data_IF_127811457592
#
_entry.id   IF_127811457592
#
_cell.length_a   1.000
_cell.length_b   1.000
_cell.length_c   1.000
_cell.angle_alpha   90.00
_cell.angle_beta   90.00
_cell.angle_gamma   90.00
#
_symmetry.space_group_name_H-M   'P 1'
#
loop_
_entity.id
_entity.type
_entity.pdbx_description
1 polymer ?
#
# COMPACT_ATOMS: atom_id res chain seq x y z
N UNK A 1 76.21 -16.91 23.25
CA UNK A 1 74.70 -16.62 22.70
C UNK A 1 73.81 -16.24 23.57
N UNK A 2 72.53 -15.55 22.69
CA UNK A 2 71.60 -14.47 23.28
C UNK A 2 70.35 -14.73 22.98
N UNK A 3 70.04 -15.28 23.91
CA UNK A 3 68.46 -15.14 24.12
C UNK A 3 67.90 -13.81 25.53
N UNK A 4 67.34 -12.84 23.78
CA UNK A 4 66.70 -12.19 24.90
C UNK A 4 64.69 -12.53 25.19
N UNK A 5 64.66 -12.59 26.31
CA UNK A 5 63.24 -12.86 26.42
C UNK A 5 62.40 -11.69 26.44
N UNK A 6 61.56 -11.35 25.20
CA UNK A 6 60.26 -10.49 24.76
C UNK A 6 59.18 -10.96 25.39
N UNK A 7 59.24 -10.00 26.61
CA UNK A 7 57.90 -9.85 27.24
C UNK A 7 56.83 -9.03 26.56
N UNK A 8 55.96 -10.04 26.09
CA UNK A 8 54.31 -9.08 25.30
C UNK A 8 53.56 -8.34 26.23
N UNK A 9 53.29 -7.27 26.73
CA UNK A 9 52.47 -6.62 27.55
C UNK A 9 50.95 -6.80 26.31
N UNK A 10 50.39 -7.06 26.83
CA UNK A 10 48.86 -6.99 25.94
C UNK A 10 48.28 -5.99 26.77
N UNK A 11 47.92 -4.81 26.04
CA UNK A 11 46.81 -3.56 26.00
C UNK A 11 45.58 -4.14 25.96
N UNK A 12 44.61 -4.26 27.23
CA UNK A 12 43.19 -4.49 26.76
C UNK A 12 42.81 -3.16 26.73
N UNK A 13 42.52 -2.50 25.50
CA UNK A 13 41.82 -1.47 24.99
C UNK A 13 40.28 -1.68 25.51
N UNK A 14 40.17 -0.86 26.56
CA UNK A 14 38.10 -1.07 26.68
C UNK A 14 37.77 0.11 26.05
N UNK A 15 36.96 -0.82 25.17
CA UNK A 15 35.78 0.06 24.29
C UNK A 15 34.83 0.40 25.24
N UNK A 16 34.40 1.95 25.66
CA UNK A 16 33.77 2.41 26.28
C UNK A 16 32.15 2.27 25.17
N UNK A 17 31.42 1.51 25.34
CA UNK A 17 30.55 1.52 24.90
C UNK A 17 29.71 2.61 24.85
N UNK A 18 29.68 3.85 24.20
CA UNK A 18 28.78 5.15 24.86
C UNK A 18 27.23 4.75 24.11
N UNK A 19 26.19 4.51 24.52
CA UNK A 19 25.16 4.36 24.38
C UNK A 19 24.67 6.08 24.00
N UNK A 20 24.41 6.39 22.95
CA UNK A 20 23.67 7.26 22.39
C UNK A 20 22.13 7.07 22.90
N UNK A 21 21.81 8.06 23.47
CA UNK A 21 20.47 8.37 23.89
C UNK A 21 20.22 8.87 22.15
N UNK A 22 19.43 8.38 21.94
CA UNK A 22 18.47 8.76 20.53
C UNK A 22 17.66 9.94 21.46
N UNK A 23 17.78 10.92 21.45
CA UNK A 23 16.67 12.04 21.63
C UNK A 23 16.38 11.79 20.00
N UNK A 24 14.74 11.28 20.78
CA UNK A 24 13.74 11.75 19.64
C UNK A 24 13.04 13.22 19.56
N UNK A 25 14.21 13.33 18.45
CA UNK A 25 14.15 14.96 18.09
C UNK A 25 13.01 15.08 16.78
N UNK A 26 12.25 14.08 16.15
CA UNK A 26 11.26 14.28 15.46
C UNK A 26 9.94 15.35 15.75
N UNK A 27 10.20 16.15 14.80
CA UNK A 27 9.31 17.43 14.93
C UNK A 27 8.02 16.75 15.30
N UNK A 28 7.59 17.24 16.41
CA UNK A 28 5.97 17.08 16.52
C UNK A 28 5.00 17.25 15.39
N UNK A 29 3.91 16.94 14.57
CA UNK A 29 3.62 17.06 13.87
C UNK A 29 2.40 18.26 14.50
N UNK A 30 1.69 19.38 14.38
CA UNK A 30 1.08 19.92 14.92
C UNK A 30 -0.76 19.60 14.67
N UNK A 31 -0.84 18.93 13.63
CA UNK A 31 -2.13 18.73 12.44
C UNK A 31 -2.84 17.40 13.03
N UNK A 32 -4.25 17.16 13.18
CA UNK A 32 -4.59 15.99 13.77
C UNK A 32 -4.21 15.24 12.91
N UNK A 33 -4.37 13.97 13.66
CA UNK A 33 -4.06 12.47 12.80
C UNK A 33 -5.11 12.27 11.73
N UNK A 34 -4.40 11.83 10.80
CA UNK A 34 -5.69 11.42 9.33
C UNK A 34 -6.04 10.05 10.02
N UNK A 35 -6.71 9.50 9.33
CA UNK A 35 -7.58 8.32 9.42
C UNK A 35 -7.08 7.20 9.70
N UNK A 36 -6.24 6.29 11.16
CA UNK A 36 -5.45 4.99 11.01
C UNK A 36 -3.92 5.68 10.87
N UNK A 37 -3.74 6.86 11.58
CA UNK A 37 -2.40 7.71 11.11
C UNK A 37 -2.16 6.48 12.64
N UNK A 38 -0.83 6.56 12.40
CA UNK A 38 0.29 5.53 13.98
C UNK A 38 0.52 6.81 14.57
N UNK A 39 0.75 7.00 15.90
CA UNK A 39 1.60 8.16 16.51
C UNK A 39 3.04 8.16 15.84
N UNK A 40 3.25 9.69 16.34
CA UNK A 40 5.00 9.96 16.09
C UNK A 40 5.82 9.05 16.33
N UNK A 41 6.75 8.46 15.16
CA UNK A 41 7.62 7.96 14.94
C UNK A 41 7.47 6.17 15.18
N UNK A 42 6.12 5.96 14.86
CA UNK A 42 5.12 4.67 14.71
C UNK A 42 5.11 4.53 13.31
N UNK A 43 5.34 2.99 12.90
CA UNK A 43 5.66 2.34 11.42
C UNK A 43 4.58 1.48 11.45
N UNK A 44 3.23 1.34 10.23
CA UNK A 44 2.82 0.28 10.38
C UNK A 44 3.21 -0.64 8.97
N UNK A 45 3.61 -2.04 9.73
CA UNK A 45 3.94 -2.64 8.48
C UNK A 45 2.94 -3.74 7.53
N UNK A 46 2.50 -3.59 6.44
CA UNK A 46 2.02 -4.71 6.04
C UNK A 46 2.92 -5.35 4.69
N UNK A 47 2.35 -7.15 5.19
CA UNK A 47 3.20 -7.83 3.72
C UNK A 47 2.07 -8.10 2.86
N UNK A 48 2.43 -8.42 1.73
CA UNK A 48 1.72 -8.69 0.50
C UNK A 48 2.12 -9.62 -0.54
N UNK A 49 1.74 -10.11 -1.51
CA UNK A 49 0.00 -9.15 -1.82
C UNK A 49 -0.76 -10.35 -2.35
N UNK A 50 -0.71 -11.50 -2.36
CA UNK A 50 -1.41 -12.72 -3.09
C UNK A 50 -1.32 -13.69 -1.78
N UNK A 51 -2.34 -14.99 -2.04
CA UNK A 51 -2.49 -15.40 -0.44
C UNK A 51 -1.17 -16.66 -0.35
N UNK A 52 -0.40 -16.95 -1.95
CA UNK A 52 1.07 -17.90 -1.56
C UNK A 52 1.75 -16.97 -0.40
N UNK A 53 2.52 -15.83 -1.05
CA UNK A 53 3.49 -14.52 -0.77
C UNK A 53 3.29 -14.18 1.14
N UNK A 54 1.59 -13.99 1.51
CA UNK A 54 1.24 -14.02 2.57
C UNK A 54 1.32 -14.71 3.18
N UNK A 55 0.81 -15.64 3.07
CA UNK A 55 0.69 -17.34 4.31
C UNK A 55 -0.54 -16.99 5.18
N UNK A 56 -0.26 -17.75 5.87
CA UNK A 56 -0.95 -17.78 7.56
C UNK A 56 -2.43 -18.45 7.31
N UNK A 57 -2.22 -19.08 6.41
CA UNK A 57 -3.99 -20.13 5.94
C UNK A 57 -3.37 -21.77 6.04
N UNK A 58 -4.30 -22.79 5.81
CA UNK A 58 -4.00 -23.87 5.46
C UNK A 58 -3.37 -24.03 4.16
N UNK A 59 -2.82 -25.32 3.70
CA UNK A 59 -2.13 -25.80 2.93
C UNK A 59 -3.03 -25.60 1.52
N UNK A 60 -2.46 -25.04 0.25
CA UNK A 60 -1.30 -24.97 0.06
C UNK A 60 -0.83 -23.28 0.22
N UNK A 61 -1.76 -22.19 1.18
CA UNK A 61 -1.13 -21.03 1.74
C UNK A 61 -0.66 -20.89 3.01
N UNK A 62 0.56 -21.70 3.27
CA UNK A 62 1.26 -22.33 4.41
C UNK A 62 2.46 -22.08 4.83
N UNK A 63 3.25 -21.14 3.68
CA UNK A 63 4.54 -21.53 3.39
C UNK A 63 5.29 -19.31 3.30
N UNK A 64 4.13 -18.73 4.06
CA UNK A 64 4.34 -17.13 3.52
C UNK A 64 4.75 -16.35 4.76
N UNK A 65 4.71 -14.97 4.28
CA UNK A 65 5.13 -14.33 5.64
C UNK A 65 4.49 -14.06 6.48
N UNK A 66 3.31 -14.75 6.83
CA UNK A 66 2.84 -15.04 8.33
C UNK A 66 3.74 -16.40 8.64
N UNK A 67 3.93 -16.95 7.91
CA UNK A 67 4.79 -18.78 8.46
C UNK A 67 6.14 -18.38 9.04
N UNK A 68 6.82 -17.83 8.71
CA UNK A 68 8.47 -17.45 8.96
C UNK A 68 8.46 -16.05 9.44
N UNK A 69 7.56 -15.05 9.72
CA UNK A 69 7.97 -13.68 10.26
C UNK A 69 7.06 -13.17 11.56
N UNK A 70 7.16 -12.48 12.19
CA UNK A 70 6.29 -11.51 13.07
C UNK A 70 5.06 -10.59 12.35
N UNK A 71 3.89 -11.00 13.28
CA UNK A 71 2.76 -10.71 12.82
C UNK A 71 2.72 -8.94 12.25
N UNK A 72 2.62 -8.63 11.06
CA UNK A 72 2.86 -7.51 10.57
C UNK A 72 1.39 -6.77 10.87
N UNK A 73 1.62 -5.43 10.84
CA UNK A 73 0.48 -4.49 11.07
C UNK A 73 -0.98 -4.65 10.11
N UNK A 74 -0.81 -5.51 9.40
CA UNK A 74 -2.11 -5.61 8.03
C UNK A 74 -1.06 -6.62 7.12
N UNK A 75 -1.72 -6.78 5.99
CA UNK A 75 -1.97 -7.24 4.83
C UNK A 75 -2.42 -6.46 3.77
N UNK A 76 -2.17 -7.01 2.66
CA UNK A 76 -2.22 -6.02 1.17
C UNK A 76 -3.02 -7.32 -0.10
N UNK A 77 -3.76 -6.52 -0.19
CA UNK A 77 -4.82 -7.68 -1.47
C UNK A 77 -5.27 -6.51 -2.42
N UNK A 78 -5.79 -7.25 -3.58
CA UNK A 78 -5.85 -6.20 -4.81
C UNK A 78 -7.33 -7.43 -5.00
N UNK A 79 -8.35 -6.22 -5.83
CA UNK A 79 -9.56 -6.11 -6.61
C UNK A 79 -9.47 -5.29 -7.39
N UNK A 80 -10.93 -5.17 -8.14
CA UNK A 80 -10.94 -4.11 -9.16
C UNK A 80 -12.56 -3.67 -9.57
N UNK A 81 -13.23 -2.87 -10.42
CA UNK A 81 -14.05 -2.05 -10.54
C UNK A 81 -14.30 -2.40 -12.30
N UNK A 82 -13.67 -3.20 -12.48
CA UNK A 82 -13.58 -3.71 -14.15
C UNK A 82 -13.60 -4.74 -14.55
N UNK A 83 -15.45 -4.99 -14.65
CA UNK A 83 -15.75 -6.27 -15.31
C UNK A 83 -16.00 -5.99 -16.94
N UNK A 84 -15.58 -7.62 -16.89
CA UNK A 84 -15.47 -7.11 -18.68
C UNK A 84 -14.02 -7.01 -19.59
N UNK A 85 -13.26 -6.63 -18.68
CA UNK A 85 -11.42 -6.35 -18.97
C UNK A 85 -10.68 -7.99 -19.04
N UNK A 86 -9.25 -8.07 -19.13
CA UNK A 86 -9.05 -9.24 -19.77
C UNK A 86 -7.81 -8.91 -18.76
N UNK A 87 -6.99 -9.40 -18.46
CA UNK A 87 -5.63 -9.63 -17.61
C UNK A 87 -5.45 -11.12 -17.77
N UNK A 88 -3.84 -11.50 -18.39
CA UNK A 88 -3.63 -12.57 -18.69
C UNK A 88 -4.84 -13.32 -19.02
N UNK A 89 -5.40 -13.51 -19.40
CA UNK A 89 -6.44 -14.23 -19.99
C UNK A 89 -7.79 -14.81 -19.27
N UNK A 90 -8.27 -14.00 -17.61
CA UNK A 90 -8.88 -13.66 -17.01
C UNK A 90 -9.50 -12.73 -17.48
N UNK A 91 -11.02 -13.06 -17.26
CA UNK A 91 -11.58 -11.69 -17.29
C UNK A 91 -12.93 -11.46 -15.94
N UNK A 92 -12.33 -10.19 -15.90
CA UNK A 92 -12.60 -9.73 -14.39
C UNK A 92 -14.18 -9.62 -14.91
N UNK A 93 -15.08 -9.66 -13.40
CA UNK A 93 -16.08 -9.90 -13.08
C UNK A 93 -16.27 -8.71 -12.32
N UNK A 94 -15.26 -7.60 -11.96
CA UNK A 94 -15.53 -6.74 -10.86
C UNK A 94 -15.70 -7.60 -9.61
N UNK A 95 -14.84 -6.74 -8.26
CA UNK A 95 -14.98 -7.55 -7.18
C UNK A 95 -14.04 -8.21 -7.05
N UNK A 96 -13.31 -8.93 -8.65
CA UNK A 96 -12.64 -10.47 -8.27
C UNK A 96 -11.21 -10.38 -7.29
N UNK A 97 -11.24 -11.92 -6.31
CA UNK A 97 -10.57 -11.89 -4.90
C UNK A 97 -11.24 -11.07 -4.19
N UNK A 98 -12.23 -10.59 -4.19
CA UNK A 98 -13.01 -10.07 -2.83
C UNK A 98 -13.83 -11.31 -2.18
N UNK A 99 -14.69 -12.03 -2.57
CA UNK A 99 -15.74 -13.19 -2.54
C UNK A 99 -15.45 -14.42 -3.03
N UNK A 100 -14.15 -14.35 -3.96
CA UNK A 100 -13.79 -15.83 -4.45
C UNK A 100 -12.32 -15.92 -4.64
N UNK A 101 -11.59 -17.04 -4.98
CA UNK A 101 -10.56 -17.42 -5.09
C UNK A 101 -10.53 -17.04 -7.04
N UNK A 102 -10.03 -15.96 -7.04
CA UNK A 102 -9.62 -15.33 -8.68
C UNK A 102 -8.02 -15.24 -8.89
N UNK A 103 -7.65 -15.43 -10.17
CA UNK A 103 -6.26 -15.42 -10.53
C UNK A 103 -6.05 -14.35 -11.81
N UNK A 104 -5.68 -13.84 -12.10
CA UNK A 104 -5.52 -12.47 -13.01
C UNK A 104 -3.97 -12.55 -13.27
N UNK A 105 -2.79 -13.66 -13.46
CA UNK A 105 -1.55 -13.82 -13.67
C UNK A 105 -0.83 -13.55 -12.62
N UNK A 106 -1.04 -12.77 -11.41
CA UNK A 106 -0.15 -12.61 -10.25
C UNK A 106 -0.75 -13.72 -9.06
N UNK A 107 -0.96 -14.92 -9.32
CA UNK A 107 -1.35 -16.02 -8.19
C UNK A 107 -2.81 -15.78 -7.62
N UNK A 108 -3.69 -16.44 -6.93
CA UNK A 108 -4.58 -16.36 -6.52
C UNK A 108 -4.75 -15.61 -5.08
N UNK A 109 -5.80 -15.23 -5.12
CA UNK A 109 -6.23 -13.50 -4.57
C UNK A 109 -7.95 -14.24 -3.62
N UNK A 110 -7.89 -14.02 -2.38
CA UNK A 110 -9.14 -13.91 -1.80
C UNK A 110 -9.25 -14.01 -0.63
N UNK A 111 -9.90 -12.47 -0.06
CA UNK A 111 -10.07 -11.75 1.21
C UNK A 111 -10.72 -12.46 1.85
N UNK A 112 -11.91 -12.96 1.31
CA UNK A 112 -13.07 -13.45 2.48
C UNK A 112 -12.32 -14.66 3.02
N UNK A 113 -10.88 -15.44 2.55
CA UNK A 113 -10.98 -16.38 3.13
C UNK A 113 -9.96 -16.18 4.06
N UNK A 114 -9.04 -14.73 4.17
CA UNK A 114 -7.81 -14.10 4.57
C UNK A 114 -8.72 -13.51 5.98
N UNK A 115 -9.89 -13.10 5.80
CA UNK A 115 -10.31 -12.15 6.63
C UNK A 115 -11.36 -13.35 8.17
N UNK A 116 -11.62 -13.92 7.62
CA UNK A 116 -12.39 -15.00 8.36
C UNK A 116 -11.60 -16.36 9.04
N UNK A 117 -9.99 -16.01 8.96
CA UNK A 117 -8.94 -17.02 9.24
C UNK A 117 -8.71 -16.30 10.45
N UNK A 118 -8.56 -17.00 11.37
CA UNK A 118 -7.98 -16.06 12.87
C UNK A 118 -6.37 -16.09 13.03
N UNK A 119 -5.54 -16.29 12.19
CA UNK A 119 -4.61 -15.60 12.16
C UNK A 119 -4.12 -14.29 11.17
N UNK A 120 -5.28 -13.50 10.58
CA UNK A 120 -5.35 -12.35 10.32
C UNK A 120 -6.42 -11.38 11.65
N UNK A 121 -6.75 -12.19 12.66
CA UNK A 121 -7.47 -11.11 13.70
C UNK A 121 -6.81 -10.03 14.04
N UNK A 122 -7.45 -8.74 14.15
CA UNK A 122 -6.64 -7.39 14.05
C UNK A 122 -5.34 -7.02 13.26
N UNK A 123 -5.43 -7.57 12.26
CA UNK A 123 -4.55 -7.06 10.86
C UNK A 123 -5.75 -5.96 10.10
N UNK A 124 -4.73 -4.93 9.72
CA UNK A 124 -5.56 -3.94 8.72
C UNK A 124 -5.93 -4.75 7.48
N UNK A 125 -6.35 -4.02 6.68
CA UNK A 125 -6.47 -4.49 4.84
C UNK A 125 -6.04 -3.62 4.22
N UNK A 126 -5.18 -3.82 3.52
CA UNK A 126 -4.94 -2.61 1.97
C UNK A 126 -5.13 -3.35 0.91
N UNK A 127 -6.36 -2.58 0.39
CA UNK A 127 -6.59 -2.83 -0.83
C UNK A 127 -6.37 -2.33 -1.80
N UNK A 128 -5.40 -2.86 -3.33
CA UNK A 128 -5.28 -1.86 -4.40
C UNK A 128 -6.54 -2.26 -5.53
N UNK A 129 -7.05 -1.18 -5.62
CA UNK A 129 -8.79 -1.14 -6.34
C UNK A 129 -8.28 -0.69 -7.81
N UNK A 130 -8.46 -1.92 -8.55
CA UNK A 130 -8.12 -1.68 -10.02
C UNK A 130 -9.39 -0.55 -10.67
N UNK A 131 -9.49 0.47 -11.13
CA UNK A 131 -10.46 0.46 -12.24
C UNK A 131 -9.46 0.89 -13.76
N UNK A 132 -8.93 0.16 -14.00
CA UNK A 132 -8.74 0.01 -15.51
C UNK A 132 -9.36 0.39 -16.90
N UNK A 133 -9.53 1.34 -17.54
CA UNK A 133 -10.27 1.22 -18.54
C UNK A 133 -11.79 1.72 -18.53
N UNK A 134 -12.03 1.77 -16.49
CA UNK A 134 -13.51 1.85 -16.31
C UNK A 134 -13.65 2.95 -15.33
N UNK A 135 -12.62 4.05 -15.16
CA UNK A 135 -12.95 5.30 -14.49
C UNK A 135 -14.02 6.07 -14.84
N UNK A 136 -14.36 6.46 -16.32
CA UNK A 136 -15.24 7.03 -16.99
C UNK A 136 -16.77 6.68 -16.20
N UNK A 137 -16.49 5.11 -16.13
CA UNK A 137 -17.96 4.56 -15.83
C UNK A 137 -18.70 4.50 -14.24
N UNK A 138 -16.77 4.50 -13.70
CA UNK A 138 -17.26 4.89 -12.10
C UNK A 138 -17.82 6.29 -11.91
N UNK A 139 -17.71 7.07 -12.76
CA UNK A 139 -17.40 8.53 -12.50
C UNK A 139 -19.06 8.96 -12.73
N UNK A 140 -19.42 7.96 -13.76
CA UNK A 140 -20.90 8.09 -13.88
C UNK A 140 -21.90 7.47 -13.11
N UNK A 141 -21.63 6.96 -12.02
CA UNK A 141 -22.50 6.19 -11.50
C UNK A 141 -22.56 4.47 -11.77
N UNK A 142 -21.75 4.02 -13.14
CA UNK A 142 -22.50 3.40 -13.76
C UNK A 142 -22.03 1.69 -12.95
N UNK A 143 -21.00 2.21 -12.30
CA UNK A 143 -20.63 0.58 -11.07
C UNK A 143 -20.97 0.94 -9.66
N UNK A 144 -21.71 1.30 -9.42
CA UNK A 144 -22.42 1.88 -8.13
C UNK A 144 -22.53 0.68 -7.63
N UNK A 145 -23.88 -0.49 -8.19
CA UNK A 145 -23.72 -1.54 -7.99
C UNK A 145 -22.59 -2.56 -7.03
N UNK A 146 -21.73 -2.28 -8.00
CA UNK A 146 -20.23 -3.08 -7.37
C UNK A 146 -19.54 -2.05 -6.06
N UNK A 147 -20.18 -0.84 -6.31
CA UNK A 147 -19.69 -0.37 -5.11
C UNK A 147 -20.62 -0.15 -3.61
N UNK A 148 -21.81 -0.53 -4.21
CA UNK A 148 -22.39 -0.86 -3.04
C UNK A 148 -22.35 -2.32 -2.16
N UNK A 149 -21.52 -3.56 -3.14
CA UNK A 149 -21.36 -4.14 -2.90
C UNK A 149 -20.10 -4.42 -2.03
N UNK A 150 -19.29 -3.69 -2.57
CA UNK A 150 -17.92 -3.43 -1.78
C UNK A 150 -18.00 -2.88 -0.36
N UNK A 151 -18.87 -1.68 -0.22
CA UNK A 151 -19.36 -0.97 1.05
C UNK A 151 -19.83 -2.11 1.90
N UNK A 152 -20.78 -2.76 1.35
CA UNK A 152 -21.14 -3.56 2.41
C UNK A 152 -20.52 -4.95 3.11
N UNK A 153 -19.46 -5.34 2.41
CA UNK A 153 -18.43 -5.84 2.62
C UNK A 153 -17.49 -5.20 3.66
N UNK A 154 -17.09 -3.73 3.83
CA UNK A 154 -16.57 -3.11 4.52
C UNK A 154 -17.17 -2.95 5.95
N UNK A 155 -18.31 -3.00 5.77
CA UNK A 155 -19.11 -2.53 7.16
C UNK A 155 -19.33 -4.22 7.42
N UNK A 156 -19.54 -5.13 7.08
CA UNK A 156 -19.20 -6.90 7.56
C UNK A 156 -17.95 -6.79 8.28
N UNK A 157 -16.73 -6.38 8.00
CA UNK A 157 -15.59 -6.60 8.77
C UNK A 157 -15.44 -5.79 9.72
N UNK A 158 -16.83 -5.63 11.12
CA UNK A 158 -16.69 -5.27 11.84
C UNK A 158 -16.14 -4.31 12.75
N UNK A 159 -15.40 -3.55 11.56
CA UNK A 159 -14.34 -2.03 12.10
C UNK A 159 -12.92 -2.70 11.54
N UNK A 160 -12.49 -3.75 11.34
CA UNK A 160 -11.42 -4.18 10.67
C UNK A 160 -10.19 -2.54 10.12
N UNK A 161 -9.41 -2.07 10.27
CA UNK A 161 -9.46 -0.82 9.64
C UNK A 161 -8.77 -1.36 7.66
N UNK A 162 -9.59 -0.43 7.11
CA UNK A 162 -9.21 -0.75 5.58
C UNK A 162 -8.44 0.50 4.98
N UNK A 163 -7.63 0.57 3.95
CA UNK A 163 -6.73 1.32 3.42
C UNK A 163 -6.79 1.15 2.09
N UNK A 164 -8.21 1.66 1.19
CA UNK A 164 -8.48 1.75 -0.12
C UNK A 164 -8.06 2.63 -0.73
N UNK A 165 -6.81 1.42 -1.64
CA UNK A 165 -5.59 2.26 -2.97
C UNK A 165 -6.84 2.41 -4.13
N UNK A 166 -7.58 3.41 -4.36
CA UNK A 166 -8.50 4.09 -5.48
C UNK A 166 -7.49 4.04 -6.68
N UNK A 167 -7.60 3.54 -7.71
CA UNK A 167 -7.11 3.42 -8.87
C UNK A 167 -5.87 3.76 -8.74
N UNK A 168 -5.06 2.85 -8.44
CA UNK A 168 -3.41 2.52 -7.40
C UNK A 168 -2.78 2.82 -8.59
N UNK A 169 -1.52 3.73 -8.40
CA UNK A 169 -0.56 4.29 -9.72
C UNK A 169 -1.51 5.21 -11.23
N UNK A 170 -1.98 5.83 -9.87
CA UNK A 170 -2.84 6.62 -11.26
C UNK A 170 -2.34 7.64 -12.40
N UNK A 171 -1.08 7.73 -11.85
CA UNK A 171 0.32 8.03 -13.24
C UNK A 171 0.75 7.50 -13.99
N UNK A 172 0.69 6.35 -14.24
CA UNK A 172 0.85 4.81 -14.71
C UNK A 172 0.47 5.10 -16.34
N UNK A 173 1.01 5.87 -16.59
CA UNK A 173 0.08 5.95 -18.55
C UNK A 173 0.95 4.97 -19.34
N UNK A 174 1.39 4.08 -18.81
CA UNK A 174 1.97 2.67 -19.89
C UNK A 174 1.37 2.03 -19.55
N UNK A 175 0.32 1.68 -18.44
CA UNK A 175 -0.13 0.52 -18.40
C UNK A 175 -1.83 0.72 -17.49
N UNK A 176 -1.79 1.86 -16.50
CA UNK A 176 -3.48 2.58 -16.56
C UNK A 176 -3.88 3.53 -17.17
N UNK A 177 -2.92 3.82 -17.54
CA UNK A 177 -3.64 5.13 -18.76
C UNK A 177 -4.89 5.56 -18.75
N UNK A 178 -5.04 5.81 -17.41
CA UNK A 178 -6.40 6.83 -17.33
C UNK A 178 -6.51 7.58 -17.63
N UNK A 179 -7.59 8.60 -17.90
CA UNK A 179 -8.14 10.11 -18.02
C UNK A 179 -8.41 10.91 -16.79
N UNK A 180 -7.05 11.90 -16.64
CA UNK A 180 -7.67 12.65 -15.45
C UNK A 180 -8.96 13.32 -14.71
N UNK A 181 -9.42 13.37 -15.64
CA UNK A 181 -10.79 14.22 -15.17
C UNK A 181 -11.61 12.92 -14.76
N UNK A 182 -11.87 12.05 -15.74
CA UNK A 182 -12.43 10.86 -14.92
C UNK A 182 -11.80 10.32 -13.71
N UNK A 183 -10.75 9.86 -13.51
CA UNK A 183 -9.67 9.73 -12.33
C UNK A 183 -10.55 10.16 -11.18
N UNK A 184 -10.30 11.32 -11.06
CA UNK A 184 -10.29 12.55 -9.98
C UNK A 184 -12.01 12.60 -9.96
N UNK A 185 -12.59 12.35 -10.71
CA UNK A 185 -14.31 11.90 -10.84
C UNK A 185 -14.52 10.87 -10.18
N UNK A 186 -14.05 9.61 -10.19
CA UNK A 186 -14.39 8.61 -10.18
C UNK A 186 -13.98 8.14 -8.79
N UNK A 187 -12.71 8.60 -8.42
CA UNK A 187 -12.11 8.87 -7.03
C UNK A 187 -13.33 9.55 -5.72
N UNK A 188 -13.69 10.58 -6.34
CA UNK A 188 -14.34 11.52 -4.98
C UNK A 188 -15.72 10.95 -5.55
N UNK A 189 -16.18 9.89 -6.22
CA UNK A 189 -17.53 9.45 -6.26
C UNK A 189 -17.77 8.06 -5.46
N UNK A 190 -16.74 7.39 -5.76
CA UNK A 190 -16.54 6.18 -4.35
C UNK A 190 -16.30 6.49 -3.23
N UNK A 191 -15.80 7.59 -2.89
CA UNK A 191 -15.63 7.92 -1.62
C UNK A 191 -17.15 8.44 -1.19
N UNK A 192 -17.44 9.29 -1.95
CA UNK A 192 -18.90 9.73 -1.41
C UNK A 192 -19.76 8.37 -1.52
N UNK A 193 -20.15 7.40 -2.33
CA UNK A 193 -21.04 6.50 -2.34
C UNK A 193 -21.13 5.87 -0.69
N UNK A 194 -19.41 5.18 -0.37
CA UNK A 194 -19.21 4.79 0.76
C UNK A 194 -19.53 5.54 2.20
N UNK A 195 -19.30 6.60 1.95
CA UNK A 195 -19.64 7.83 3.05
C UNK A 195 -20.87 7.63 3.41
N UNK A 196 -21.88 7.76 2.33
CA UNK A 196 -23.13 7.80 1.73
C UNK A 196 -23.83 6.36 2.79
N UNK A 197 -23.21 5.22 2.57
CA UNK A 197 -23.38 4.45 2.40
C UNK A 197 -22.91 4.24 4.34
N UNK A 198 -22.36 4.67 5.30
CA UNK A 198 -22.48 4.88 6.55
C UNK A 198 -20.81 4.20 6.66
N UNK A 199 -19.77 3.41 5.65
CA UNK A 199 -19.04 2.75 6.14
C UNK A 199 -17.74 4.45 6.19
N UNK A 200 -17.57 3.39 7.81
CA UNK A 200 -16.36 3.97 8.43
C UNK A 200 -14.94 3.76 8.55
N UNK A 201 -14.58 2.54 8.27
CA UNK A 201 -13.47 1.83 8.37
C UNK A 201 -12.58 1.88 7.67
N UNK A 202 -12.75 2.65 6.21
CA UNK A 202 -12.01 3.17 5.37
C UNK A 202 -10.94 4.26 5.58
N UNK A 203 -9.84 3.94 5.08
CA UNK A 203 -9.05 4.87 4.67
C UNK A 203 -8.64 5.17 3.30
N UNK A 204 -9.01 6.42 2.82
CA UNK A 204 -8.55 6.56 1.27
C UNK A 204 -7.63 7.05 0.90
N UNK A 205 -7.23 6.30 0.24
CA UNK A 205 -5.36 6.13 0.15
C UNK A 205 -4.89 6.15 -1.52
N UNK A 206 -4.49 7.42 -1.67
CA UNK A 206 -4.33 7.93 -3.26
C UNK A 206 -2.80 7.71 -3.68
N UNK A 207 -2.52 6.87 -4.59
CA UNK A 207 -1.62 6.20 -4.82
C UNK A 207 -0.75 6.64 -6.13
N UNK A 208 0.49 7.07 -6.38
CA UNK A 208 1.28 7.62 -7.26
C UNK A 208 2.49 6.48 -8.23
N UNK A 209 2.49 6.43 -8.84
CA UNK A 209 3.88 5.46 -9.57
C UNK A 209 5.39 5.81 -8.75
N UNK A 210 5.37 6.70 -7.89
CA UNK A 210 6.62 7.74 -7.32
C UNK A 210 7.02 8.06 -8.32
N UNK A 211 7.63 7.90 -9.47
CA UNK A 211 8.52 8.44 -10.29
C UNK A 211 7.94 9.07 -11.87
N UNK A 212 6.81 9.29 -12.50
CA UNK A 212 6.10 9.71 -13.18
C UNK A 212 5.65 11.14 -13.60
N UNK A 213 4.82 11.56 -12.09
CA UNK A 213 4.66 12.53 -11.85
C UNK A 213 5.86 13.88 -10.85
N UNK A 214 5.97 14.69 -11.82
CA UNK A 214 6.23 16.29 -11.07
C UNK A 214 4.98 16.52 -9.75
N UNK A 215 5.46 17.94 -9.16
CA UNK A 215 4.47 18.04 -7.93
C UNK A 215 3.14 18.99 -8.93
N UNK A 216 3.21 19.61 -9.84
CA UNK A 216 2.11 19.91 -10.43
C UNK A 216 1.61 19.25 -11.55
N UNK A 217 2.17 18.12 -12.08
CA UNK A 217 1.61 17.02 -12.35
C UNK A 217 0.73 16.23 -11.39
N UNK A 218 0.99 15.85 -9.79
CA UNK A 218 0.39 15.38 -9.31
C UNK A 218 -0.65 16.21 -8.69
N UNK A 219 -0.58 17.55 -8.75
CA UNK A 219 -1.65 18.73 -8.07
C UNK A 219 -2.47 18.58 -9.14
N UNK A 220 -2.39 18.09 -10.37
CA UNK A 220 -3.65 18.06 -11.50
C UNK A 220 -4.56 16.85 -11.20
N UNK A 221 -3.55 15.61 -10.45
CA UNK A 221 -4.52 14.37 -10.47
C UNK A 221 -5.12 14.11 -9.03
N UNK A 222 -4.85 15.52 -8.34
CA UNK A 222 -5.49 15.61 -6.75
C UNK A 222 -6.62 15.36 -6.50
N UNK A 223 -7.58 14.49 -6.01
CA UNK A 223 -9.13 14.87 -5.78
C UNK A 223 -9.54 15.58 -4.87
N UNK A 224 -8.23 16.11 -4.17
CA UNK A 224 -8.62 17.02 -2.51
C UNK A 224 -8.37 16.78 -1.46
N UNK A 225 -7.96 17.70 -0.48
CA UNK A 225 -7.64 17.22 0.86
C UNK A 225 -8.95 16.38 1.50
N UNK A 226 -10.27 16.52 1.69
CA UNK A 226 -10.98 16.42 1.41
C UNK A 226 -11.48 15.24 1.38
N UNK A 227 -10.72 14.54 0.18
CA UNK A 227 -11.34 13.05 0.03
C UNK A 227 -10.21 11.76 0.28
N UNK A 228 -8.65 12.64 0.21
CA UNK A 228 -7.45 12.14 0.82
C UNK A 228 -7.28 11.90 1.78
N UNK A 229 -7.32 10.34 2.99
CA UNK A 229 -6.70 10.44 4.01
C UNK A 229 -5.37 10.22 3.84
N UNK A 230 -4.56 9.09 3.07
CA UNK A 230 -3.29 8.89 3.06
C UNK A 230 -2.97 9.42 1.31
N UNK A 231 -1.56 9.91 1.69
CA UNK A 231 -0.76 9.65 0.14
C UNK A 231 -0.08 8.99 -0.36
N UNK A 232 0.45 8.09 -1.37
CA UNK A 232 1.07 6.66 -1.28
C UNK A 232 1.89 7.09 -2.46
N UNK A 233 2.95 6.02 -2.70
CA UNK A 233 3.41 5.82 -3.78
C UNK A 233 4.11 4.74 -3.64
N UNK A 234 4.73 3.88 -4.81
CA UNK A 234 5.63 2.57 -5.28
C UNK A 234 6.86 3.07 -4.99
N UNK A 235 7.46 2.10 -4.41
CA UNK A 235 8.94 2.09 -4.09
C UNK A 235 9.82 1.13 -4.85
N UNK A 236 10.15 1.22 -5.90
CA UNK A 236 10.98 0.32 -6.47
C UNK A 236 12.19 1.07 -6.80
N UNK A 237 12.60 0.73 -8.10
CA UNK A 237 14.48 1.05 -8.51
C UNK A 237 14.49 2.37 -9.20
N UNK A 238 13.12 3.34 -8.85
CA UNK A 238 13.14 4.50 -9.33
C UNK A 238 13.00 5.28 -8.15
N UNK A 239 13.16 4.76 -6.46
CA UNK A 239 12.20 5.42 -5.16
C UNK A 239 12.93 6.70 -5.33
N UNK A 240 14.23 6.91 -5.82
CA UNK A 240 14.97 8.49 -5.50
C UNK A 240 14.22 9.38 -5.98
N UNK A 241 13.52 9.15 -7.11
CA UNK A 241 13.06 10.48 -7.83
C UNK A 241 11.36 10.51 -6.93
N UNK A 242 11.04 9.80 -6.14
CA UNK A 242 9.68 9.87 -5.61
C UNK A 242 8.98 11.03 -5.07
N UNK A 243 8.13 12.02 -5.50
CA UNK A 243 7.60 13.10 -5.42
C UNK A 243 6.34 13.15 -4.83
N UNK A 244 6.09 11.92 -3.97
CA UNK A 244 4.68 12.24 -2.94
C UNK A 244 5.03 12.12 -1.89
N UNK A 245 6.36 12.12 -1.09
CA UNK A 245 6.87 12.57 -0.06
C UNK A 245 6.43 14.16 0.31
N UNK A 246 7.08 14.82 -1.01
CA UNK A 246 7.20 16.50 -0.44
C UNK A 246 5.73 16.87 -0.51
N UNK A 247 4.81 16.35 -1.63
CA UNK A 247 3.42 16.25 -1.76
C UNK A 247 2.39 16.17 -0.37
N UNK A 248 3.01 15.07 0.32
CA UNK A 248 2.16 14.87 1.68
C UNK A 248 2.45 16.00 2.26
N UNK A 249 3.69 16.20 2.63
CA UNK A 249 4.14 17.49 3.59
C UNK A 249 3.43 18.30 3.32
N UNK A 250 3.57 19.14 1.97
CA UNK A 250 2.75 20.11 1.91
C UNK A 250 0.89 20.16 1.66
N UNK A 251 0.06 18.65 1.74
CA UNK A 251 -1.01 18.78 2.13
C UNK A 251 -0.91 18.46 3.42
N UNK A 252 0.03 18.25 4.52
CA UNK A 252 -0.26 17.68 5.73
C UNK A 252 -0.99 16.20 5.63
N UNK A 253 -0.57 15.04 4.73
CA UNK A 253 -1.12 14.00 5.23
C UNK A 253 0.18 12.98 5.12
N UNK A 254 -0.02 11.93 5.58
CA UNK A 254 1.06 10.78 6.08
C UNK A 254 1.19 10.26 4.80
N UNK A 255 2.02 9.47 4.55
CA UNK A 255 2.59 8.51 3.53
C UNK A 255 2.46 7.34 3.87
N UNK A 256 2.42 6.03 2.92
CA UNK A 256 2.30 5.10 2.28
C UNK A 256 3.04 4.58 1.87
N UNK A 257 4.00 3.58 1.81
CA UNK A 257 4.67 3.20 0.44
C UNK A 257 3.74 1.92 0.32
N UNK A 258 3.25 1.98 -0.80
CA UNK A 258 2.06 1.07 -1.06
C UNK A 258 2.26 -0.20 -1.92
N UNK A 259 3.45 -0.57 -2.62
CA UNK A 259 4.36 -1.49 -2.61
C UNK A 259 5.74 -0.59 -3.28
N UNK A 260 6.81 -2.71 -2.64
CA UNK A 260 8.04 -2.02 -1.93
C UNK A 260 8.35 -3.57 -2.28
N UNK A 261 9.63 -3.74 -2.95
CA UNK A 261 10.35 -4.91 -3.45
C UNK A 261 11.69 -4.28 -4.15
N UNK A 262 12.58 -5.13 -3.21
CA UNK A 262 13.85 -5.25 -4.26
C UNK A 262 13.64 -5.65 -5.19
N UNK A 263 13.59 -4.92 -6.47
CA UNK A 263 13.01 -5.04 -8.07
C UNK A 263 15.21 -4.95 -8.75
N UNK A 264 15.17 -6.01 -9.16
CA UNK A 264 16.44 -6.32 -10.19
C UNK A 264 15.61 -6.11 -11.80
N UNK A 265 16.41 -4.72 -12.37
CA UNK A 265 16.47 -4.63 -13.87
C UNK A 265 15.13 -5.02 -14.87
N UNK A 266 14.29 -4.12 -15.34
CA UNK A 266 13.75 -3.89 -16.51
C UNK A 266 13.85 -2.95 -17.12
N UNK A 267 13.72 -2.42 -17.98
CA UNK A 267 13.78 -1.60 -18.98
C UNK A 267 13.19 0.27 -18.74
N UNK A 268 13.03 -0.01 -17.45
CA UNK A 268 12.35 1.30 -16.75
C UNK A 268 13.46 1.72 -15.63
N UNK A 269 14.13 0.70 -15.37
CA UNK A 269 14.82 0.52 -13.98
C UNK A 269 15.98 1.68 -14.21
N UNK A 270 16.32 2.52 -13.49
CA UNK A 270 17.13 3.36 -13.77
C UNK A 270 18.62 2.54 -13.13
N UNK A 271 20.05 2.17 -13.48
CA UNK A 271 20.80 1.68 -12.45
C UNK A 271 21.59 3.15 -12.12
N UNK A 272 21.19 3.93 -11.02
CA UNK A 272 22.18 4.57 -10.76
C UNK A 272 22.73 3.96 -9.71
N UNK A 273 23.27 2.94 -9.66
CA UNK A 273 24.61 2.26 -9.34
C UNK A 273 24.47 2.78 -7.46
N UNK A 274 23.75 2.99 -7.06
CA UNK A 274 23.59 2.62 -5.78
C UNK A 274 22.68 1.48 -5.03
#
# INVERSE_FOLDING_TARGET
MKYLGFLALLALAACSTTTATESDSTPKSNRPLAKFEPADGKVLLFAGQELESIGGLEAPYNDGYLDHFPKPAGWTAYSNLSPGDTSFGFIQKGLDGMFSSDDWGDSPSNMTLQVNDADFDGLALAIGLSLVNHEGAVANGERDSLIQVMGEFFQSLGGRPVFLRIGYEFDGASWNNYDREDFVAAFRHIKTKLDAMGVDNVAYTWQSTGWVSNLDQLEGWYPGDEYVDWCAYSFFSRWDEAKMIDFARDHGKPVLIAEATPTVSDYTAKFNGQ
#
